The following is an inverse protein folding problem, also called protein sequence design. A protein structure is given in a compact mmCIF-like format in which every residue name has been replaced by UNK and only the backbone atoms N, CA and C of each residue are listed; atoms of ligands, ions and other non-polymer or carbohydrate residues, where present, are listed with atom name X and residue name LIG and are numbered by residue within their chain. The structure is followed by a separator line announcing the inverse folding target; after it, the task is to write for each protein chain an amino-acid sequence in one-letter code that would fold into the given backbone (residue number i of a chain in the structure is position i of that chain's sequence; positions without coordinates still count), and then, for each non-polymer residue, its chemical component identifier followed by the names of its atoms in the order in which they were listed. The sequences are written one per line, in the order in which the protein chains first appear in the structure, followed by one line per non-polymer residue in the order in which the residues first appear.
data_IF_535614750557
#
_entry.id   IF_535614750557
#
_cell.length_a   1.000
_cell.length_b   1.000
_cell.length_c   1.000
_cell.angle_alpha   90.00
_cell.angle_beta   90.00
_cell.angle_gamma   90.00
#
_symmetry.space_group_name_H-M   'P 1'
#
loop_
_entity.id
_entity.type
_entity.pdbx_description
1 polymer ?
#
# COMPACT_ATOMS: atom_id res chain seq x y z
N UNK A 1 -18.84 -15.01 6.27
CA UNK A 1 -17.45 -15.57 5.46
C UNK A 1 -16.71 -14.39 4.57
N UNK A 2 -16.06 -13.92 5.37
CA UNK A 2 -15.09 -13.52 4.40
C UNK A 2 -14.51 -13.57 3.48
N UNK A 3 -15.10 -12.94 1.91
CA UNK A 3 -14.52 -13.07 0.79
C UNK A 3 -12.91 -13.21 0.91
N UNK A 4 -11.59 -14.29 0.68
CA UNK A 4 -10.36 -14.21 0.00
C UNK A 4 -10.62 -13.59 -1.00
N UNK A 5 -9.41 -12.40 -1.29
CA UNK A 5 -9.33 -12.01 -2.08
C UNK A 5 -8.00 -12.51 -2.81
N UNK A 6 -7.77 -13.11 -3.40
CA UNK A 6 -6.61 -13.76 -4.32
C UNK A 6 -6.45 -13.56 -5.89
N UNK A 7 -5.37 -12.85 -5.87
CA UNK A 7 -4.92 -12.08 -7.05
C UNK A 7 -3.60 -12.88 -7.85
N UNK A 8 -3.71 -14.12 -9.14
CA UNK A 8 -2.69 -14.41 -9.45
C UNK A 8 -1.87 -13.87 -10.61
N UNK A 9 -0.50 -13.98 -10.75
CA UNK A 9 -0.06 -12.96 -12.69
C UNK A 9 0.93 -13.48 -12.71
N UNK A 10 0.56 -15.29 -13.35
CA UNK A 10 1.12 -16.48 -13.47
C UNK A 10 2.73 -15.85 -15.10
N UNK A 11 1.75 -14.71 -15.35
CA UNK A 11 2.76 -14.35 -16.48
C UNK A 11 3.85 -13.59 -16.45
N UNK A 12 4.11 -12.75 -14.87
CA UNK A 12 5.48 -12.05 -14.58
C UNK A 12 6.58 -12.74 -13.97
N UNK A 13 7.21 -12.79 -15.08
CA UNK A 13 8.62 -12.69 -14.24
C UNK A 13 9.66 -11.71 -13.21
N UNK A 14 9.33 -9.98 -13.12
CA UNK A 14 9.75 -9.88 -11.54
C UNK A 14 8.73 -9.32 -11.24
N UNK A 15 9.29 -8.56 -10.01
CA UNK A 15 8.21 -8.43 -8.61
C UNK A 15 8.91 -7.30 -8.40
N UNK A 16 8.10 -5.98 -8.31
CA UNK A 16 8.82 -4.78 -8.28
C UNK A 16 7.73 -3.75 -6.88
N UNK A 17 7.95 -3.69 -5.66
CA UNK A 17 7.28 -2.87 -4.94
C UNK A 17 7.82 -1.10 -4.78
N UNK A 18 6.85 -0.48 -5.07
CA UNK A 18 7.12 0.87 -5.51
C UNK A 18 6.70 1.80 -3.85
N UNK A 19 7.35 2.71 -3.30
CA UNK A 19 6.96 3.17 -2.18
C UNK A 19 5.59 4.49 -3.18
N UNK A 20 5.48 5.05 -2.64
CA UNK A 20 4.14 6.22 -2.50
C UNK A 20 4.38 6.94 -3.61
N UNK A 21 3.09 7.40 -4.35
CA UNK A 21 3.02 7.50 -5.43
C UNK A 21 2.32 9.18 -5.86
N UNK A 22 1.54 9.26 -4.93
CA UNK A 22 0.79 10.64 -4.69
C UNK A 22 -0.08 11.12 -5.79
N UNK A 23 -0.39 9.82 -6.67
CA UNK A 23 -1.61 10.79 -7.86
C UNK A 23 -0.34 10.67 -9.14
N UNK A 24 0.54 10.46 -9.08
CA UNK A 24 1.84 11.14 -10.02
C UNK A 24 1.80 9.24 -10.90
N UNK A 25 0.68 8.98 -11.08
CA UNK A 25 0.15 7.32 -12.48
C UNK A 25 0.96 7.71 -13.89
N UNK A 26 0.99 9.17 -14.11
CA UNK A 26 1.94 9.24 -15.45
C UNK A 26 3.54 9.08 -15.09
N UNK A 27 3.84 9.41 -14.05
CA UNK A 27 5.29 9.08 -13.89
C UNK A 27 6.01 7.65 -13.61
N UNK A 28 4.79 6.98 -12.47
CA UNK A 28 5.10 5.64 -12.56
C UNK A 28 5.19 4.94 -13.53
N UNK A 29 4.11 5.11 -14.56
CA UNK A 29 4.23 4.18 -15.80
C UNK A 29 4.92 5.07 -16.47
N UNK A 30 5.71 5.84 -16.73
CA UNK A 30 6.73 6.34 -17.85
C UNK A 30 8.07 5.94 -16.81
N UNK A 31 8.18 5.74 -15.88
CA UNK A 31 9.43 4.86 -14.83
C UNK A 31 9.54 3.67 -15.21
N UNK A 32 8.26 3.21 -14.87
CA UNK A 32 8.28 1.61 -14.98
C UNK A 32 8.94 1.07 -16.52
N UNK A 33 8.10 1.81 -18.01
CA UNK A 33 8.19 1.28 -19.50
C UNK A 33 8.91 2.06 -19.88
N UNK A 34 9.27 3.52 -19.49
CA UNK A 34 10.37 3.85 -20.35
C UNK A 34 12.10 4.18 -19.51
N UNK A 35 11.62 4.32 -18.28
CA UNK A 35 13.39 4.99 -17.86
C UNK A 35 13.88 3.71 -17.89
N UNK A 36 12.89 2.40 -17.03
CA UNK A 36 13.61 1.26 -16.52
C UNK A 36 13.35 0.33 -17.79
N UNK A 37 12.90 0.70 -18.33
CA UNK A 37 12.41 -0.90 -19.69
C UNK A 37 11.59 -1.75 -19.05
N UNK A 38 11.41 -1.98 -18.22
CA UNK A 38 10.87 -3.21 -17.66
C UNK A 38 10.03 -3.29 -18.16
N UNK A 39 10.13 -5.27 -18.30
CA UNK A 39 9.38 -5.98 -18.95
C UNK A 39 8.47 -7.08 -17.91
N UNK A 40 8.01 -8.07 -18.21
CA UNK A 40 6.83 -9.20 -17.96
C UNK A 40 6.95 -8.78 -16.43
N UNK A 41 6.59 -7.42 -15.75
CA UNK A 41 7.07 -6.84 -14.18
C UNK A 41 5.54 -6.88 -13.92
N UNK A 42 5.09 -7.38 -12.35
CA UNK A 42 4.19 -7.01 -11.71
C UNK A 42 4.98 -5.80 -10.98
N UNK A 43 4.55 -4.84 -11.01
CA UNK A 43 4.46 -3.27 -9.91
C UNK A 43 3.55 -3.53 -8.74
N UNK A 44 3.85 -3.59 -7.56
CA UNK A 44 2.75 -3.51 -6.38
C UNK A 44 3.18 -2.03 -5.38
N UNK A 45 2.27 -0.74 -5.74
CA UNK A 45 2.38 0.28 -5.04
C UNK A 45 2.03 0.08 -3.74
N UNK A 46 2.79 0.42 -2.78
CA UNK A 46 2.66 0.15 -1.23
C UNK A 46 2.01 1.23 -0.53
N UNK A 47 0.88 1.54 -1.11
CA UNK A 47 -0.12 2.88 -0.57
C UNK A 47 0.21 4.17 -1.23
N UNK A 48 -0.64 5.22 -1.03
CA UNK A 48 -0.61 6.76 -1.62
C UNK A 48 -0.33 6.69 -2.26
N UNK A 49 -1.38 5.97 -3.20
CA UNK A 49 -1.50 6.19 -4.69
C UNK A 49 -2.49 7.40 -5.02
N UNK A 50 -3.03 7.85 -4.55
CA UNK A 50 -3.94 9.52 -4.48
C UNK A 50 -5.39 9.18 -4.93
N UNK A 51 -6.06 8.06 -5.05
CA UNK A 51 -7.42 7.85 -5.32
C UNK A 51 -8.02 8.90 -3.89
N UNK A 52 -9.37 9.15 -4.76
CA UNK A 52 -10.39 9.74 -4.12
C UNK A 52 -10.04 11.52 -4.34
N UNK A 53 -9.07 12.14 -4.98
CA UNK A 53 -9.17 13.13 -5.02
C UNK A 53 -9.40 13.46 -6.47
N UNK A 54 -9.54 12.48 -6.83
CA UNK A 54 -10.56 12.62 -8.90
C UNK A 54 -11.30 11.73 -8.70
N UNK A 55 -12.79 12.62 -9.91
CA UNK A 55 -13.66 11.76 -9.96
C UNK A 55 -12.75 10.36 -10.73
N UNK A 56 -13.93 9.35 -10.19
CA UNK A 56 -13.49 7.99 -10.86
C UNK A 56 -13.39 7.44 -12.55
N UNK A 57 -13.93 8.29 -13.44
CA UNK A 57 -13.91 9.07 -14.78
C UNK A 57 -12.13 9.27 -15.24
N UNK A 58 -11.44 10.16 -14.71
CA UNK A 58 -10.63 10.80 -14.60
C UNK A 58 -9.76 9.24 -14.56
N UNK A 59 -9.60 8.54 -13.48
CA UNK A 59 -8.74 7.05 -13.09
C UNK A 59 -8.76 6.22 -14.35
N UNK A 60 -10.41 5.97 -15.07
CA UNK A 60 -10.50 5.67 -16.01
C UNK A 60 -10.07 5.66 -17.58
N UNK A 61 -10.11 6.85 -17.55
CA UNK A 61 -9.48 7.44 -18.66
C UNK A 61 -8.02 7.39 -18.55
N UNK A 62 -7.64 7.78 -17.62
CA UNK A 62 -6.22 8.00 -17.54
C UNK A 62 -5.28 6.31 -17.57
N UNK A 63 -6.07 5.33 -16.92
CA UNK A 63 -5.76 4.19 -17.70
C UNK A 63 -5.59 3.27 -18.95
N UNK A 64 -6.99 3.64 -19.70
CA UNK A 64 -7.02 3.56 -20.68
C UNK A 64 -6.66 3.93 -21.22
N UNK A 65 -5.98 5.23 -21.16
CA UNK A 65 -4.64 5.92 -22.29
C UNK A 65 -3.64 4.89 -22.32
N UNK A 66 -3.34 4.57 -21.51
CA UNK A 66 -1.86 3.64 -20.78
C UNK A 66 -2.10 2.53 -20.83
N UNK A 67 -3.22 1.62 -21.02
CA UNK A 67 -3.29 0.58 -21.17
C UNK A 67 -2.31 -0.47 -21.78
N UNK A 68 -2.55 0.41 -23.25
CA UNK A 68 -1.57 -0.16 -24.70
C UNK A 68 0.50 0.00 -24.16
N UNK A 69 0.54 0.67 -23.61
CA UNK A 69 1.86 1.06 -23.25
C UNK A 69 1.95 -0.18 -22.27
N UNK A 70 1.31 -0.44 -20.92
CA UNK A 70 1.82 -1.50 -19.97
C UNK A 70 1.43 -2.66 -20.68
N UNK A 71 0.56 -2.90 -21.72
CA UNK A 71 0.34 -4.33 -22.38
C UNK A 71 1.46 -4.73 -23.32
N UNK A 72 2.57 -3.44 -24.02
CA UNK A 72 3.70 -3.39 -25.28
C UNK A 72 4.87 -4.33 -24.07
N UNK A 73 4.87 -3.82 -23.15
CA UNK A 73 5.90 -4.44 -22.06
C UNK A 73 5.91 -5.59 -21.31
N UNK A 74 4.41 -6.11 -21.64
CA UNK A 74 3.93 -6.91 -20.55
C UNK A 74 3.71 -6.82 -19.11
N UNK A 75 3.50 -5.60 -18.51
CA UNK A 75 3.84 -5.25 -16.91
C UNK A 75 1.83 -5.35 -16.71
N UNK A 76 2.21 -5.27 -15.04
CA UNK A 76 0.51 -4.92 -14.73
C UNK A 76 1.12 -4.17 -13.36
N UNK A 77 -0.05 -3.19 -12.81
CA UNK A 77 0.14 -2.66 -11.43
C UNK A 77 -1.17 -3.00 -10.85
N UNK A 78 -0.55 -3.26 -9.68
CA UNK A 78 -1.29 -3.59 -8.65
C UNK A 78 -1.29 -2.56 -7.26
N UNK A 79 -2.09 -1.77 -6.96
CA UNK A 79 -2.22 -0.81 -5.67
C UNK A 79 -3.17 -1.14 -4.59
N UNK A 80 -2.31 -0.87 -3.48
CA UNK A 80 -2.95 -0.70 -2.05
C UNK A 80 -3.51 0.68 -1.58
N UNK A 81 -4.07 0.34 -0.78
CA UNK A 81 -4.05 2.01 -0.46
C UNK A 81 -3.28 2.24 0.81
N UNK A 82 -3.13 3.61 0.85
CA UNK A 82 -2.67 4.35 1.98
C UNK A 82 -3.17 5.41 2.90
N UNK A 83 -3.07 6.19 3.36
CA UNK A 83 -3.54 7.27 4.49
C UNK A 83 -3.98 8.54 3.58
N UNK A 84 -3.66 8.91 2.33
CA UNK A 84 -3.85 9.38 1.32
C UNK A 84 -4.71 9.03 -0.02
N UNK A 85 -5.65 7.84 0.42
CA UNK A 85 -6.38 7.49 -0.71
C UNK A 85 -7.96 6.94 -0.04
N UNK A 86 -8.94 7.22 -0.72
CA UNK A 86 -10.32 6.87 -0.32
C UNK A 86 -10.45 5.55 -0.38
N UNK A 87 -10.74 5.05 1.08
CA UNK A 87 -10.98 3.44 1.62
C UNK A 87 -11.85 2.86 0.03
N UNK A 88 -12.76 3.30 -0.23
CA UNK A 88 -14.06 2.94 -1.45
C UNK A 88 -13.16 2.55 -2.70
N UNK A 89 -12.40 3.18 -3.10
CA UNK A 89 -11.64 2.49 -4.46
C UNK A 89 -11.07 1.06 -3.98
N UNK A 90 -10.86 0.60 -3.56
CA UNK A 90 -10.31 -0.57 -2.70
C UNK A 90 -10.98 -1.58 -2.46
N UNK A 91 -11.85 -1.33 -1.19
CA UNK A 91 -12.76 -2.46 -0.68
C UNK A 91 -13.74 -2.70 -1.61
N UNK A 92 -14.36 -2.09 -2.84
CA UNK A 92 -15.03 -1.86 -4.00
C UNK A 92 -14.48 -2.38 -5.00
N UNK A 93 -13.08 -2.49 -5.06
CA UNK A 93 -12.23 -2.77 -6.04
C UNK A 93 -12.43 -1.85 -7.43
N UNK A 94 -12.97 -0.52 -7.50
CA UNK A 94 -13.55 0.39 -8.22
C UNK A 94 -12.72 0.60 -9.48
N UNK A 95 -11.07 0.16 -9.63
CA UNK A 95 -9.71 -0.04 -10.56
C UNK A 95 -9.38 -1.41 -10.85
N UNK A 96 -10.60 -2.30 -11.56
CA UNK A 96 -10.54 -3.65 -11.90
C UNK A 96 -10.16 -3.72 -13.53
N UNK A 97 -9.14 -2.77 -14.20
CA UNK A 97 -8.79 -3.52 -15.72
C UNK A 97 -7.29 -4.61 -15.50
N UNK A 98 -7.25 -4.64 -16.43
CA UNK A 98 -6.35 -5.79 -16.56
C UNK A 98 -5.04 -5.71 -16.76
N UNK A 99 -4.91 -4.49 -16.36
CA UNK A 99 -3.11 -4.18 -16.50
C UNK A 99 -2.99 -3.24 -15.12
N UNK A 100 -4.33 -2.89 -14.55
CA UNK A 100 -4.49 -1.59 -13.49
C UNK A 100 -5.38 -2.34 -12.56
N UNK A 101 -5.01 -2.84 -11.11
CA UNK A 101 -5.69 -3.10 -10.41
C UNK A 101 -5.46 -2.30 -9.01
N UNK A 102 -6.73 -2.04 -8.67
CA UNK A 102 -7.03 -2.14 -6.72
C UNK A 102 -6.97 -2.53 -6.16
N UNK A 103 -6.84 -3.19 -4.47
CA UNK A 103 -7.23 -4.68 -3.92
C UNK A 103 -7.02 -4.01 -2.74
N UNK A 104 -7.96 -4.77 -2.20
CA UNK A 104 -8.74 -4.32 -1.06
C UNK A 104 -7.72 -5.36 0.44
N UNK A 105 -7.80 -4.88 1.40
CA UNK A 105 -6.91 -4.92 2.33
C UNK A 105 -6.91 -6.18 2.57
N UNK A 106 -6.35 -7.29 3.11
CA UNK A 106 -5.73 -8.95 3.46
C UNK A 106 -5.90 -9.39 2.04
N UNK A 107 -5.40 -8.85 0.91
CA UNK A 107 -5.57 -9.73 -0.37
C UNK A 107 -4.38 -10.16 -0.50
N UNK A 108 -4.51 -11.48 -0.97
CA UNK A 108 -2.95 -12.27 -1.52
C UNK A 108 -3.01 -11.92 -2.96
N UNK A 109 -1.77 -11.93 -3.02
CA UNK A 109 -0.87 -11.51 -4.53
C UNK A 109 0.27 -12.50 -4.58
N UNK A 110 -0.38 -13.74 -5.76
CA UNK A 110 0.90 -14.63 -6.02
C UNK A 110 1.15 -14.52 -7.85
N UNK A 111 2.73 -14.06 -7.44
CA UNK A 111 3.68 -14.15 -8.77
C UNK A 111 5.00 -14.67 -8.05
N UNK A 112 5.49 -14.65 -9.39
CA UNK A 112 6.74 -15.51 -9.37
C UNK A 112 7.57 -16.64 -8.22
N UNK A 113 6.07 -17.62 -7.72
CA UNK A 113 6.22 -18.15 -6.50
C UNK A 113 6.60 -17.95 -5.15
N UNK A 114 6.07 -16.45 -5.12
CA UNK A 114 5.95 -15.33 -3.76
C UNK A 114 4.31 -16.01 -3.53
N UNK A 115 3.78 -15.62 -2.05
CA UNK A 115 2.90 -15.20 -2.13
C UNK A 115 2.96 -13.94 -0.96
N UNK A 116 2.13 -12.92 -1.58
CA UNK A 116 2.37 -11.64 -0.90
C UNK A 116 1.00 -10.90 -0.49
N UNK A 117 1.11 -10.83 1.20
CA UNK A 117 0.24 -10.76 1.67
C UNK A 117 0.31 -8.85 1.62
N UNK A 118 -1.17 -8.30 1.30
CA UNK A 118 -1.28 -6.57 1.03
C UNK A 118 -2.14 -6.11 2.02
N UNK A 119 -1.67 -5.39 2.82
CA UNK A 119 -2.70 -4.65 3.80
C UNK A 119 -1.77 -3.14 4.02
N UNK A 120 -3.28 -2.11 3.65
CA UNK A 120 -3.12 -0.91 3.68
C UNK A 120 -3.80 -0.30 5.09
N UNK A 121 -3.37 1.26 4.59
CA UNK A 121 -3.72 2.34 5.71
C UNK A 121 -2.36 2.42 6.74
N UNK A 122 -2.95 4.02 6.89
CA UNK A 122 -1.97 4.72 8.01
C UNK A 122 -2.49 5.98 8.53
N UNK A 123 -2.12 6.15 9.58
CA UNK A 123 -2.52 7.44 10.46
C UNK A 123 -1.94 8.99 9.44
N UNK A 124 -2.73 9.66 8.91
CA UNK A 124 -2.31 11.57 8.73
C UNK A 124 -2.06 12.00 9.63
N UNK A 125 -1.14 12.91 10.27
CA UNK A 125 -0.19 13.45 11.04
C UNK A 125 -1.10 14.66 10.90
N UNK A 126 -1.50 15.19 9.76
CA UNK A 126 -1.78 16.44 9.16
C UNK A 126 -3.61 16.04 9.41
N UNK A 127 -4.17 15.05 9.99
CA UNK A 127 -5.95 14.97 9.50
C UNK A 127 -6.33 16.00 10.42
N UNK A 128 -6.00 16.65 11.24
CA UNK A 128 -7.05 17.78 11.97
C UNK A 128 -7.08 19.00 11.07
N UNK A 129 -5.64 18.98 10.50
CA UNK A 129 -5.61 20.56 9.31
C UNK A 129 -6.69 20.10 8.05
N UNK A 130 -6.82 18.49 7.45
CA UNK A 130 -7.32 18.33 6.18
C UNK A 130 -8.67 18.10 6.64
N UNK A 131 -9.44 17.77 7.73
CA UNK A 131 -10.73 17.85 8.51
C UNK A 131 -11.23 19.24 7.87
N UNK A 132 -10.41 20.26 8.74
CA UNK A 132 -10.75 21.69 9.19
C UNK A 132 -11.15 22.24 7.47
N UNK A 133 -10.10 21.99 6.38
CA UNK A 133 -9.76 22.29 4.98
C UNK A 133 -11.26 21.72 4.22
N UNK A 134 -11.56 20.53 4.46
CA UNK A 134 -13.12 20.29 3.95
C UNK A 134 -13.88 20.97 4.75
N UNK A 135 -13.53 20.56 5.86
CA UNK A 135 -15.35 21.22 6.36
C UNK A 135 -15.48 22.85 5.78
N UNK A 136 -14.21 23.66 4.94
CA UNK A 136 -14.63 25.09 4.67
C UNK A 136 -15.00 24.91 3.11
N UNK A 137 -14.45 23.92 2.40
CA UNK A 137 -14.60 24.16 1.09
C UNK A 137 -15.59 22.81 0.76
N UNK A 138 -16.32 22.63 1.31
CA UNK A 138 -17.43 21.66 0.90
C UNK A 138 -18.59 21.50 -0.36
N UNK A 139 -17.94 22.81 -0.89
CA UNK A 139 -19.11 23.36 -2.00
C UNK A 139 -17.83 22.46 -3.25
N UNK A 140 -16.72 22.22 -3.27
CA UNK A 140 -15.80 21.24 -4.07
C UNK A 140 -16.03 19.96 -4.31
N UNK A 141 -16.73 19.28 -3.64
CA UNK A 141 -16.87 17.84 -3.61
C UNK A 141 -15.67 17.12 -3.59
N UNK A 142 -14.32 17.05 -3.29
CA UNK A 142 -13.52 16.59 -3.06
C UNK A 142 -13.38 16.62 -1.59
N UNK A 143 -12.88 14.89 -0.90
CA UNK A 143 -12.24 15.08 0.50
C UNK A 143 -10.85 14.80 0.57
N UNK A 144 -10.07 15.49 1.57
CA UNK A 144 -8.83 15.50 1.49
C UNK A 144 -8.44 14.46 2.72
N UNK A 145 -9.22 14.28 3.75
CA UNK A 145 -9.44 12.94 4.46
C UNK A 145 -10.05 12.19 4.52
N UNK A 146 -9.92 10.71 4.76
CA UNK A 146 -11.08 9.77 4.69
C UNK A 146 -10.94 9.13 6.42
N UNK A 147 -12.68 9.16 6.68
CA UNK A 147 -12.54 8.04 8.02
C UNK A 147 -12.45 6.93 7.66
N UNK A 148 -11.83 6.18 8.69
CA UNK A 148 -10.88 4.47 8.05
C UNK A 148 -9.81 4.67 7.20
N UNK A 149 -9.22 5.59 7.44
CA UNK A 149 -7.37 5.52 6.78
C UNK A 149 -6.67 4.53 7.30
N UNK A 150 -7.22 4.09 8.89
CA UNK A 150 -6.11 3.64 9.64
C UNK A 150 -5.91 2.15 9.30
N UNK A 151 -5.03 1.21 9.60
CA UNK A 151 -5.13 -0.17 9.28
C UNK A 151 -5.90 -0.97 10.27
N UNK A 152 -6.45 -2.13 10.32
CA UNK A 152 -7.54 -2.46 11.38
C UNK A 152 -6.85 -4.47 11.29
N UNK A 153 -6.80 -4.59 12.61
CA UNK A 153 -5.75 -5.93 12.73
C UNK A 153 -7.12 -6.91 12.40
N UNK A 154 -7.04 -7.78 11.07
CA UNK A 154 -8.22 -9.13 10.90
C UNK A 154 -7.68 -10.24 10.87
N UNK A 155 -7.42 -11.27 12.23
CA UNK A 155 -6.95 -12.11 12.49
C UNK A 155 -8.03 -13.71 11.96
N UNK A 156 -9.13 -13.28 11.21
CA UNK A 156 -10.18 -13.89 10.41
C UNK A 156 -9.68 -14.07 8.98
N UNK A 157 -9.24 -12.90 8.93
CA UNK A 157 -8.73 -12.62 7.25
C UNK A 157 -7.51 -13.64 7.05
N UNK A 158 -6.69 -13.30 8.29
CA UNK A 158 -5.60 -13.89 8.37
C UNK A 158 -5.51 -15.77 8.50
N UNK A 159 -6.56 -16.25 9.54
CA UNK A 159 -6.88 -17.35 9.49
C UNK A 159 -6.92 -18.12 8.28
N UNK A 160 -7.59 -17.51 7.13
CA UNK A 160 -8.77 -17.94 6.12
C UNK A 160 -7.32 -17.87 4.95
N UNK A 161 -6.40 -16.85 5.08
CA UNK A 161 -5.40 -17.14 4.48
C UNK A 161 -4.65 -18.42 4.63
N UNK A 162 -3.60 -18.14 5.36
CA UNK A 162 -3.14 -19.07 6.57
C UNK A 162 -3.26 -20.67 6.51
N UNK A 163 -5.14 -21.12 6.32
CA UNK A 163 -5.15 -22.44 6.13
C UNK A 163 -4.42 -22.72 4.42
N UNK A 164 -5.08 -22.01 3.34
CA UNK A 164 -4.74 -22.10 2.01
C UNK A 164 -3.17 -21.74 1.31
N UNK A 165 -2.52 -20.85 2.31
CA UNK A 165 -1.24 -20.52 2.00
C UNK A 165 -0.24 -19.90 2.83
N UNK A 166 1.15 -20.13 2.26
CA UNK A 166 2.06 -19.60 3.44
C UNK A 166 2.80 -18.34 2.88
N UNK A 167 2.49 -17.96 3.71
CA UNK A 167 2.80 -15.90 3.51
C UNK A 167 4.46 -15.96 3.26
N UNK A 168 5.04 -15.52 2.24
CA UNK A 168 6.52 -14.97 2.41
C UNK A 168 7.26 -13.68 2.21
N UNK A 169 5.64 -13.03 2.19
CA UNK A 169 5.92 -11.13 1.53
C UNK A 169 5.18 -10.76 2.35
N UNK A 170 5.08 -9.60 3.22
CA UNK A 170 4.14 -8.61 3.21
C UNK A 170 4.52 -7.44 2.67
N UNK A 171 3.78 -6.73 2.33
CA UNK A 171 3.40 -5.26 1.60
C UNK A 171 2.57 -4.19 2.84
N UNK A 172 3.06 -3.25 3.35
CA UNK A 172 1.92 -2.71 3.94
C UNK A 172 2.17 -1.14 3.75
N UNK A 173 1.11 -0.49 4.19
CA UNK A 173 1.34 0.82 3.99
C UNK A 173 2.59 1.74 5.00
N UNK A 174 2.07 1.55 6.54
CA UNK A 174 2.52 1.81 7.37
C UNK A 174 3.92 0.62 8.15
N UNK A 175 4.10 0.79 9.20
CA UNK A 175 5.78 -0.45 9.38
C UNK A 175 5.12 -1.07 10.82
N UNK A 176 5.61 -2.05 11.37
CA UNK A 176 5.80 -2.46 12.65
C UNK A 176 6.84 -1.53 13.59
N UNK A 177 6.07 -1.69 14.81
CA UNK A 177 6.87 -0.77 15.93
C UNK A 177 8.31 -0.63 15.79
N UNK A 178 8.70 -1.97 16.10
CA UNK A 178 10.30 -2.19 15.67
C UNK A 178 10.83 -1.49 14.75
N UNK A 179 10.62 -1.40 13.75
CA UNK A 179 11.25 -0.88 12.34
C UNK A 179 11.35 0.54 12.41
N UNK A 180 12.62 1.09 13.24
CA UNK A 180 13.03 2.40 14.07
C UNK A 180 12.99 3.60 12.57
N UNK A 181 12.22 4.44 12.92
CA UNK A 181 11.97 6.01 12.35
C UNK A 181 13.44 6.80 12.43
N UNK A 182 13.76 7.24 10.70
CA UNK A 182 14.71 7.94 10.50
C UNK A 182 14.61 8.97 11.50
N UNK A 183 13.14 9.69 11.17
CA UNK A 183 12.99 11.06 11.25
C UNK A 183 11.40 10.83 11.75
N UNK A 184 11.43 11.62 12.78
CA UNK A 184 10.00 12.07 12.69
C UNK A 184 9.27 13.13 13.21
N UNK A 185 9.73 14.26 12.39
CA UNK A 185 9.67 15.99 11.92
C UNK A 185 7.93 16.05 11.49
N UNK A 186 7.98 16.90 12.27
CA UNK A 186 6.50 17.63 12.42
C UNK A 186 5.84 16.87 12.94
N UNK A 187 5.66 15.89 13.93
CA UNK A 187 5.09 14.43 14.42
C UNK A 187 4.70 15.37 15.51
N UNK A 188 5.73 16.25 16.62
CA UNK A 188 5.38 17.16 17.99
C UNK A 188 4.39 18.43 17.67
N UNK A 189 4.11 18.99 16.51
CA UNK A 189 3.91 20.13 15.99
C UNK A 189 2.25 19.75 15.82
N UNK A 190 2.00 18.48 15.26
CA UNK A 190 0.62 18.27 14.72
C UNK A 190 0.18 17.61 16.20
N UNK A 191 0.64 16.77 17.15
CA UNK A 191 0.35 16.56 18.22
C UNK A 191 -0.03 17.21 19.24
N UNK A 192 0.56 18.23 19.04
CA UNK A 192 -0.17 19.79 19.86
C UNK A 192 -1.27 19.94 19.60
N UNK A 193 -1.99 19.98 18.16
CA UNK A 193 -3.13 20.27 17.89
C UNK A 193 -4.25 18.96 17.93
N UNK A 194 -3.73 17.98 18.20
CA UNK A 194 -4.47 16.61 18.16
C UNK A 194 -3.80 15.51 19.19
N UNK A 195 -4.85 15.74 20.59
CA UNK A 195 -4.07 14.83 21.52
C UNK A 195 -4.15 13.87 21.47
N UNK A 196 -5.12 13.03 20.15
CA UNK A 196 -5.49 11.59 19.77
C UNK A 196 -4.37 11.48 18.75
N UNK A 197 -3.01 12.00 18.64
CA UNK A 197 -2.32 11.47 17.13
C UNK A 197 -1.57 10.70 17.63
N UNK A 198 -0.62 10.65 19.07
CA UNK A 198 0.09 9.71 18.98
C UNK A 198 -0.43 8.55 19.68
N UNK A 199 -1.09 8.53 20.18
CA UNK A 199 -1.78 6.93 20.32
C UNK A 199 -2.55 6.23 18.99
N UNK A 200 -2.90 7.16 17.99
CA UNK A 200 -3.24 6.59 17.01
C UNK A 200 -2.50 5.96 15.99
N UNK A 201 -0.90 6.93 16.33
CA UNK A 201 0.83 6.25 15.23
C UNK A 201 0.59 4.82 15.89
N UNK A 202 0.98 5.00 17.34
CA UNK A 202 1.55 3.84 18.06
C UNK A 202 0.32 2.61 17.62
N UNK A 203 -0.84 2.65 17.88
CA UNK A 203 -1.89 1.53 17.27
C UNK A 203 -1.60 1.23 16.32
N UNK A 204 -1.27 2.09 15.01
CA UNK A 204 -1.44 1.76 13.70
C UNK A 204 0.00 0.66 13.50
N UNK A 205 0.70 1.07 14.12
CA UNK A 205 2.08 0.43 13.70
C UNK A 205 2.24 -0.96 14.93
N UNK A 206 1.24 -0.60 16.07
CA UNK A 206 0.71 -2.23 17.21
C UNK A 206 0.13 -3.04 16.54
N UNK A 207 -0.38 -2.42 15.20
CA UNK A 207 -1.91 -3.61 14.39
C UNK A 207 -0.35 -4.22 13.28
N UNK A 208 0.39 -3.66 12.81
CA UNK A 208 1.78 -4.48 11.85
C UNK A 208 2.18 -5.19 12.79
N UNK A 209 2.47 -5.12 14.30
CA UNK A 209 3.09 -5.82 15.35
C UNK A 209 2.46 -7.45 15.67
N UNK A 210 1.18 -7.26 15.06
CA UNK A 210 -0.18 -8.21 15.63
C UNK A 210 0.13 -9.01 14.34
N UNK A 211 0.25 -8.67 13.17
CA UNK A 211 0.07 -8.91 12.18
C UNK A 211 1.63 -9.94 11.78
N UNK A 212 2.87 -9.51 11.88
CA UNK A 212 4.18 -9.69 12.28
C UNK A 212 4.07 -11.06 13.22
N UNK A 213 3.66 -11.02 14.52
CA UNK A 213 3.55 -11.94 15.77
C UNK A 213 3.00 -13.27 15.32
N UNK A 214 1.26 -13.22 14.49
CA UNK A 214 0.70 -13.47 13.82
C UNK A 214 1.10 -14.70 12.83
N UNK A 215 1.81 -14.25 12.53
CA UNK A 215 2.36 -15.20 10.84
C UNK A 215 3.84 -15.82 11.44
N UNK A 216 4.39 -15.38 12.25
CA UNK A 216 5.30 -16.04 12.76
C UNK A 216 5.16 -16.93 13.62
N UNK A 217 4.14 -17.20 14.52
CA UNK A 217 3.30 -17.96 15.42
C UNK A 217 2.74 -19.33 14.56
N UNK A 218 2.74 -18.48 13.25
CA UNK A 218 1.64 -19.70 12.71
C UNK A 218 2.46 -20.56 11.55
N UNK A 219 3.98 -20.09 11.54
CA UNK A 219 4.95 -21.02 10.97
C UNK A 219 4.80 -20.57 9.04
N UNK A 220 4.46 -19.01 9.22
CA UNK A 220 4.63 -18.82 7.61
C UNK A 220 6.42 -18.30 7.60
N UNK A 221 6.70 -18.60 5.98
CA UNK A 221 7.88 -18.71 5.63
C UNK A 221 8.64 -17.34 5.73
N UNK A 222 8.52 -16.52 6.32
CA UNK A 222 8.07 -14.59 6.11
C UNK A 222 9.27 -14.39 5.97
N UNK A 223 9.77 -13.89 4.99
CA UNK A 223 11.28 -13.33 4.07
C UNK A 223 11.28 -11.83 3.90
N UNK A 224 10.56 -11.25 3.24
CA UNK A 224 10.45 -10.03 3.17
C UNK A 224 9.05 -8.78 4.03
N UNK A 225 9.49 -7.96 4.07
CA UNK A 225 8.63 -6.84 4.52
C UNK A 225 8.86 -5.53 3.68
N UNK A 226 7.33 -4.82 2.51
CA UNK A 226 8.19 -3.87 2.48
C UNK A 226 7.01 -2.97 3.62
N UNK A 227 7.37 -1.39 2.99
CA UNK A 227 6.46 -0.40 3.48
C UNK A 227 6.89 1.15 2.88
N UNK A 228 5.85 1.48 2.57
CA UNK A 228 5.92 3.61 2.11
C UNK A 228 5.74 4.29 3.37
N UNK A 229 4.74 5.46 3.37
CA UNK A 229 4.08 5.88 4.17
C UNK A 229 5.30 7.00 4.59
N UNK A 230 6.49 6.93 5.36
CA UNK A 230 7.69 7.85 6.11
C UNK A 230 8.39 8.60 4.78
N UNK A 231 8.40 8.17 3.68
CA UNK A 231 9.01 8.72 2.03
C UNK A 231 10.38 9.02 2.69
N UNK A 232 11.05 7.61 3.15
CA UNK A 232 12.17 7.43 3.46
C UNK A 232 12.86 6.25 3.07
N UNK A 233 13.94 6.22 2.60
CA UNK A 233 14.49 4.68 2.18
C UNK A 233 15.25 4.01 3.11
N UNK A 234 15.35 2.58 3.88
CA UNK A 234 15.77 1.89 4.70
C UNK A 234 15.32 0.34 4.64
N UNK A 235 16.63 -0.36 4.43
CA UNK A 235 16.62 -1.62 5.36
C UNK A 235 17.23 -2.43 6.56
N UNK A 236 16.60 -2.80 7.38
CA UNK A 236 17.36 -3.70 7.73
C UNK A 236 16.78 -5.11 8.28
N UNK A 237 17.37 -6.12 8.44
CA UNK A 237 17.23 -7.61 8.95
C UNK A 237 16.89 -7.62 10.20
N UNK A 238 15.43 -7.36 10.49
CA UNK A 238 14.62 -8.11 12.23
C UNK A 238 14.63 -9.37 12.13
N UNK A 239 14.60 -10.18 12.93
CA UNK A 239 14.04 -11.28 13.31
C UNK A 239 14.29 -12.35 11.97
N UNK A 240 15.34 -12.11 11.12
CA UNK A 240 15.28 -13.09 10.39
C UNK A 240 14.60 -12.26 8.90
N UNK A 241 13.49 -11.51 8.87
CA UNK A 241 13.28 -11.04 8.10
C UNK A 241 13.18 -9.74 7.86
N UNK A 242 13.64 -9.50 6.30
CA UNK A 242 14.17 -8.40 5.62
C UNK A 242 13.03 -6.94 5.37
N UNK A 243 13.08 -6.34 6.23
CA UNK A 243 12.06 -5.19 6.42
C UNK A 243 12.93 -3.77 5.28
N UNK A 244 11.96 -2.93 4.17
CA UNK A 244 12.24 -2.16 3.54
C UNK A 244 11.46 -0.94 3.03
N UNK A 245 11.41 0.26 3.81
CA UNK A 245 11.24 1.24 3.71
C UNK A 245 11.13 1.92 2.58
N UNK A 246 10.51 2.23 1.84
CA UNK A 246 10.72 3.02 0.57
C UNK A 246 10.04 4.16 0.20
N UNK A 247 11.01 4.73 -0.45
CA UNK A 247 11.08 6.24 -0.49
C UNK A 247 9.91 6.80 -1.32
N UNK A 248 9.04 8.27 -1.81
CA UNK A 248 8.44 7.94 -2.70
C UNK A 248 8.74 8.11 -3.81
N UNK A 249 8.26 7.11 -4.75
CA UNK A 249 8.51 6.93 -6.17
C UNK A 249 9.72 5.69 -5.97
N UNK A 250 10.24 5.42 -5.32
CA UNK A 250 11.38 4.01 -5.14
C UNK A 250 11.31 2.90 -5.44
N UNK A 251 11.95 1.98 -6.91
CA UNK A 251 11.19 1.16 -6.72
C UNK A 251 12.61 -0.04 -6.58
N UNK A 252 12.09 -1.25 -5.53
CA UNK A 252 12.85 -1.96 -5.06
C UNK A 252 12.29 -3.70 -6.12
N UNK A 253 13.13 -4.25 -6.42
CA UNK A 253 13.40 -6.07 -6.62
C UNK A 253 12.74 -6.63 -5.74
N UNK A 254 11.29 -7.81 -5.29
CA UNK A 254 11.29 -8.99 -4.53
C UNK A 254 12.45 -9.99 -5.35
N UNK A 255 13.15 -10.23 -4.71
CA UNK A 255 14.14 -11.37 -5.00
C UNK A 255 13.65 -12.48 -3.82
#
# INVERSE_FOLDING_TARGET
MNTLHTYTSPEAKNIIICGDIHGEFKSLIYKLCVQYQLTDTLLIVAGDCGFGFEKLGYYEQLFNRNSSRLSKSNNWIVMMRGNHDSPSFFSEEKISHQRFRTVPDYSLIQACGHNILCVGGAVSIDRTYRIEHDSRHSTSGAASYWEGEKPIFDEEALRSIGQRFKIDTVVTHTSPSFCELISKDGLSEWAARDSGLLADCDNERRTMDQIFEYLKVNNHPLEHWFYGHFHQSWSSCIGGVLFSMLDIMEFKELR
#
